data_IF_521903208841
#
_entry.id   IF_521903208841
#
_cell.length_a   1.000
_cell.length_b   1.000
_cell.length_c   1.000
_cell.angle_alpha   90.00
_cell.angle_beta   90.00
_cell.angle_gamma   90.00
#
_symmetry.space_group_name_H-M   'P 1'
#
loop_
_entity.id
_entity.type
_entity.pdbx_description
1 polymer ?
#
# COMPACT_ATOMS: atom_id res chain seq x y z
N UNK A 1 7.95 20.53 -12.55
CA UNK A 1 6.88 21.43 -12.28
C UNK A 1 6.80 22.15 -11.33
N UNK A 2 7.13 23.20 -10.89
CA UNK A 2 6.69 24.25 -9.78
C UNK A 2 5.24 24.01 -9.24
N UNK A 3 4.83 23.84 -8.21
CA UNK A 3 3.81 24.19 -7.32
C UNK A 3 2.78 22.72 -7.70
N UNK A 4 3.71 21.35 -8.28
CA UNK A 4 2.99 19.99 -8.48
C UNK A 4 2.90 19.03 -7.56
N UNK A 5 3.67 19.15 -6.42
CA UNK A 5 3.38 18.32 -5.16
C UNK A 5 2.29 19.27 -4.37
N UNK A 6 1.48 17.53 -3.98
CA UNK A 6 0.44 17.50 -3.38
C UNK A 6 0.56 16.36 -2.73
N UNK A 7 -0.18 16.65 -1.64
CA UNK A 7 -0.44 15.78 -0.41
C UNK A 7 -1.53 14.89 -0.08
N UNK A 8 -0.96 13.26 -0.23
CA UNK A 8 -2.28 12.61 -0.53
C UNK A 8 -2.61 12.33 0.79
N UNK A 9 -1.70 11.76 1.48
CA UNK A 9 -1.92 11.50 2.78
C UNK A 9 -0.95 11.73 4.00
N UNK A 10 -1.44 11.67 5.23
CA UNK A 10 -0.86 12.25 6.55
C UNK A 10 -1.37 11.07 7.53
N UNK A 11 -0.03 10.73 8.56
CA UNK A 11 -0.28 10.22 9.94
C UNK A 11 0.37 11.29 10.39
N UNK A 12 0.64 10.28 11.83
CA UNK A 12 1.37 10.94 13.05
C UNK A 12 2.82 11.12 12.97
N UNK A 13 3.49 10.40 11.82
CA UNK A 13 4.78 10.76 11.79
C UNK A 13 5.20 11.29 10.34
N UNK A 14 4.39 10.52 9.35
CA UNK A 14 4.62 11.00 8.07
C UNK A 14 3.47 11.58 6.86
N UNK A 15 3.73 12.53 5.99
CA UNK A 15 3.34 12.93 4.92
C UNK A 15 3.50 12.15 3.56
N UNK A 16 2.58 11.50 2.97
CA UNK A 16 3.07 11.33 1.38
C UNK A 16 2.59 12.63 0.68
N UNK A 17 3.80 12.51 -0.19
CA UNK A 17 3.34 13.67 -1.80
C UNK A 17 3.21 12.89 -2.95
N UNK A 18 2.69 13.99 -3.88
CA UNK A 18 2.87 13.37 -5.21
C UNK A 18 3.95 14.61 -5.95
N UNK A 19 4.78 14.31 -6.97
CA UNK A 19 5.49 15.33 -7.24
C UNK A 19 5.78 15.20 -9.04
N UNK A 20 5.23 15.80 -10.14
CA UNK A 20 5.37 15.88 -10.93
C UNK A 20 6.67 15.94 -11.76
N UNK A 21 7.08 15.59 -12.41
CA UNK A 21 8.39 15.52 -12.95
C UNK A 21 8.92 14.93 -14.45
N UNK A 22 9.72 15.58 -15.05
CA UNK A 22 9.98 15.05 -16.35
C UNK A 22 11.16 13.89 -16.06
N UNK A 23 10.70 12.92 -16.63
CA UNK A 23 11.69 11.31 -16.79
C UNK A 23 13.08 11.44 -16.57
N UNK A 24 13.56 12.09 -17.37
CA UNK A 24 15.32 12.68 -17.57
C UNK A 24 16.07 12.86 -16.07
N UNK A 25 14.81 13.64 -15.26
CA UNK A 25 15.38 14.23 -13.89
C UNK A 25 14.95 13.21 -12.55
N UNK A 26 14.04 12.51 -13.02
CA UNK A 26 13.65 11.45 -12.29
C UNK A 26 14.74 11.39 -11.13
N UNK A 27 16.00 10.49 -11.62
CA UNK A 27 16.70 10.11 -10.37
C UNK A 27 17.57 10.73 -10.24
N UNK A 28 17.85 11.91 -10.47
CA UNK A 28 18.53 12.98 -9.63
C UNK A 28 17.71 13.54 -8.48
N UNK A 29 16.63 13.89 -9.00
CA UNK A 29 15.47 14.11 -7.85
C UNK A 29 15.58 12.97 -6.82
N UNK A 30 15.64 12.12 -6.99
CA UNK A 30 15.59 10.82 -6.07
C UNK A 30 16.84 10.77 -5.17
N UNK A 31 18.24 10.98 -5.91
CA UNK A 31 18.94 11.52 -5.03
C UNK A 31 19.09 12.06 -4.01
N UNK A 32 18.39 13.35 -4.47
CA UNK A 32 18.47 15.24 -3.63
C UNK A 32 17.74 14.87 -2.51
N UNK A 33 16.43 13.99 -2.91
CA UNK A 33 15.52 13.82 -2.23
C UNK A 33 15.83 12.97 -0.96
N UNK A 34 16.35 11.86 -1.25
CA UNK A 34 17.09 11.25 -0.31
C UNK A 34 18.01 11.50 1.05
N UNK A 35 18.92 12.32 0.25
CA UNK A 35 19.84 13.39 1.21
C UNK A 35 19.49 14.55 1.86
N UNK A 36 17.71 14.61 1.65
CA UNK A 36 17.18 15.74 2.51
C UNK A 36 16.12 14.82 3.57
N UNK A 37 16.68 13.31 3.35
CA UNK A 37 15.91 12.87 4.51
C UNK A 37 14.63 11.73 4.16
N UNK A 38 13.96 12.55 3.17
CA UNK A 38 12.80 12.43 2.25
C UNK A 38 13.10 10.89 1.48
N UNK A 39 11.76 9.98 2.43
CA UNK A 39 11.86 8.50 1.78
C UNK A 39 11.04 8.77 0.64
N UNK A 40 11.43 8.05 -0.27
CA UNK A 40 11.41 7.53 -1.69
C UNK A 40 10.25 6.14 -1.78
N UNK A 41 9.24 5.98 -2.22
CA UNK A 41 8.45 5.09 -2.34
C UNK A 41 8.46 4.94 -4.18
N UNK A 42 8.74 3.97 -4.52
CA UNK A 42 8.99 3.25 -5.81
C UNK A 42 7.39 2.85 -5.72
N UNK A 43 6.92 3.42 -6.85
CA UNK A 43 5.45 3.36 -7.33
C UNK A 43 4.83 3.11 -8.79
N UNK A 44 4.54 1.99 -9.46
CA UNK A 44 3.97 2.15 -11.12
C UNK A 44 2.78 1.71 -10.69
N UNK A 45 1.90 2.45 -11.29
CA UNK A 45 0.22 2.52 -11.16
C UNK A 45 0.24 1.55 -12.51
N UNK A 46 -0.02 -0.10 -12.05
CA UNK A 46 -0.79 -0.80 -12.47
C UNK A 46 -2.15 -1.21 -12.86
N UNK A 47 -3.24 -0.48 -13.13
CA UNK A 47 -4.44 -1.10 -13.03
C UNK A 47 -4.97 -2.83 -12.60
N UNK A 48 -4.56 -3.30 -13.42
CA UNK A 48 -4.42 -4.87 -12.95
C UNK A 48 -3.97 -5.39 -12.42
N UNK A 49 -2.25 -4.62 -11.49
CA UNK A 49 -2.10 -5.24 -10.36
C UNK A 49 -2.39 -4.39 -9.43
N UNK A 50 -3.75 -3.66 -9.54
CA UNK A 50 -4.66 -3.12 -8.18
C UNK A 50 -5.80 -3.64 -8.52
N UNK A 51 -6.53 -4.84 -9.02
CA UNK A 51 -7.13 -5.29 -9.04
C UNK A 51 -7.09 -6.59 -8.53
N UNK A 52 -5.82 -7.23 -8.85
CA UNK A 52 -5.50 -8.75 -8.83
C UNK A 52 -4.78 -8.97 -6.73
N UNK A 53 -4.59 -7.36 -6.72
CA UNK A 53 -4.53 -6.97 -4.97
C UNK A 53 -6.06 -7.03 -4.42
N UNK A 54 -6.60 -6.24 -4.94
CA UNK A 54 -8.21 -6.53 -4.74
C UNK A 54 -8.86 -7.64 -4.31
N UNK A 55 -8.82 -8.05 -4.90
CA UNK A 55 -9.37 -9.98 -5.16
C UNK A 55 -8.75 -10.27 -3.87
N UNK A 56 -7.52 -10.67 -3.96
CA UNK A 56 -6.48 -11.38 -2.98
C UNK A 56 -6.83 -10.96 -1.55
N UNK A 57 -7.42 -9.61 -1.34
CA UNK A 57 -7.68 -9.24 -0.17
C UNK A 57 -9.02 -10.25 -0.22
N UNK A 58 -10.05 -9.95 -1.06
CA UNK A 58 -11.56 -10.15 -0.52
C UNK A 58 -11.35 -11.87 -0.39
N UNK A 59 -10.78 -12.65 -0.75
CA UNK A 59 -10.14 -14.00 -0.88
C UNK A 59 -9.80 -14.33 0.69
N UNK A 60 -8.67 -13.01 1.21
CA UNK A 60 -8.15 -13.77 2.09
C UNK A 60 -9.47 -13.20 3.24
N UNK A 61 -10.19 -12.34 3.06
CA UNK A 61 -11.29 -12.58 4.17
C UNK A 61 -12.10 -13.08 4.27
N UNK A 62 -12.68 -13.80 3.43
CA UNK A 62 -13.28 -15.32 3.32
C UNK A 62 -13.05 -16.47 3.63
N UNK A 63 -11.73 -16.66 3.40
CA UNK A 63 -10.88 -17.75 4.04
C UNK A 63 -10.73 -17.49 5.61
N UNK A 64 -10.58 -16.44 5.87
CA UNK A 64 -10.45 -15.97 7.61
C UNK A 64 -11.67 -16.42 8.22
N UNK A 65 -12.77 -15.86 7.42
CA UNK A 65 -14.11 -16.35 7.80
C UNK A 65 -14.26 -17.62 8.19
N UNK A 66 -14.62 -18.78 6.99
CA UNK A 66 -14.50 -19.70 6.70
C UNK A 66 -13.56 -20.36 7.76
N UNK A 67 -12.13 -20.44 7.76
CA UNK A 67 -11.44 -20.88 9.27
C UNK A 67 -11.61 -20.71 10.40
N UNK A 68 -12.04 -19.50 10.80
CA UNK A 68 -13.00 -19.04 11.97
C UNK A 68 -14.10 -19.68 12.75
N UNK A 69 -14.67 -19.98 11.41
CA UNK A 69 -16.29 -21.00 11.79
C UNK A 69 -16.13 -22.29 11.91
N UNK A 70 -15.25 -22.81 10.88
CA UNK A 70 -14.65 -24.21 11.37
C UNK A 70 -14.25 -24.85 12.25
N UNK A 71 -13.02 -23.88 13.05
CA UNK A 71 -12.48 -23.84 14.14
C UNK A 71 -13.39 -23.59 15.22
N UNK A 72 -13.96 -23.04 15.23
CA UNK A 72 -15.17 -22.84 16.45
C UNK A 72 -16.09 -24.13 16.32
N UNK A 73 -16.67 -24.38 15.04
CA UNK A 73 -17.42 -25.62 15.63
C UNK A 73 -16.67 -26.83 15.67
N UNK A 74 -15.74 -27.36 15.11
CA UNK A 74 -14.43 -28.26 16.00
C UNK A 74 -14.25 -27.52 17.56
N UNK A 75 -13.84 -26.95 17.92
CA UNK A 75 -13.89 -26.20 19.44
C UNK A 75 -15.01 -26.78 20.16
N UNK A 76 -16.28 -26.73 19.71
CA UNK A 76 -17.83 -27.01 20.66
C UNK A 76 -17.89 -28.54 20.36
N UNK A 77 -17.60 -29.41 19.34
CA UNK A 77 -17.66 -30.77 19.24
C UNK A 77 -16.61 -31.37 19.98
N UNK A 78 -15.56 -30.89 20.16
CA UNK A 78 -14.24 -31.53 21.02
C UNK A 78 -14.06 -31.05 22.25
N UNK A 79 -14.68 -29.66 22.90
CA UNK A 79 -14.93 -29.50 23.75
C UNK A 79 -15.90 -29.10 24.55
N UNK A 80 -16.86 -28.87 23.94
CA UNK A 80 -18.71 -29.02 24.28
C UNK A 80 -19.56 -30.11 24.87
#
# INVERSE_FOLDING_TARGET
VPRSSKKLFEDNEYALYTVTLFRRVADNFRTTSREKGFQIRDFEYSSEAQEGRKQEMDKLVQDQESLRGSLLQWCYTSYG
#
